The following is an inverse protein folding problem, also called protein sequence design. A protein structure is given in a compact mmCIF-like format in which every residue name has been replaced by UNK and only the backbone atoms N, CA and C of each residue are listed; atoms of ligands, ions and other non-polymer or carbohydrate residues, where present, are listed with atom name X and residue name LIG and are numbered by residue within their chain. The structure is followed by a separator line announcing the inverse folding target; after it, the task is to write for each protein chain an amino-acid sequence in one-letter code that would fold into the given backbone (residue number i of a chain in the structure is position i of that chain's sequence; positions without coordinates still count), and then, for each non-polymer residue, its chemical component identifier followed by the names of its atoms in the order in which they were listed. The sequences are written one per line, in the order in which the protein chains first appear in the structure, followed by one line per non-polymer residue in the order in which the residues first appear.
data_IF_515403143593
#
_entry.id   IF_515403143593
#
_cell.length_a   1.000
_cell.length_b   1.000
_cell.length_c   1.000
_cell.angle_alpha   90.00
_cell.angle_beta   90.00
_cell.angle_gamma   90.00
#
_symmetry.space_group_name_H-M   'P 1'
#
loop_
_entity.id
_entity.type
_entity.pdbx_description
1 polymer ?
#
# COMPACT_ATOMS: atom_id res chain seq x y z
N UNK A 1 40.60 31.62 62.31
CA UNK A 1 39.72 32.54 61.26
C UNK A 1 39.86 31.15 60.32
N UNK A 2 38.84 30.23 59.85
CA UNK A 2 39.34 29.23 58.79
C UNK A 2 38.24 29.53 57.66
N UNK A 3 38.11 30.25 56.46
CA UNK A 3 37.47 30.47 55.22
C UNK A 3 37.29 29.68 54.55
N UNK A 4 36.28 28.83 54.32
CA UNK A 4 35.64 27.94 53.73
C UNK A 4 35.45 28.13 52.00
N UNK A 5 35.73 28.22 51.52
CA UNK A 5 35.90 28.32 50.02
C UNK A 5 34.72 26.94 49.16
N UNK A 6 33.87 27.53 48.96
CA UNK A 6 32.32 26.42 48.41
C UNK A 6 32.44 26.20 47.02
N UNK A 7 32.57 25.51 46.02
CA UNK A 7 32.82 25.07 44.69
C UNK A 7 31.69 24.27 44.26
N UNK A 8 30.58 25.61 43.40
CA UNK A 8 29.51 25.50 42.85
C UNK A 8 29.71 24.80 41.39
N UNK A 9 29.78 23.26 41.23
CA UNK A 9 30.06 22.73 40.32
C UNK A 9 28.02 22.37 39.21
N UNK A 10 28.92 23.07 38.19
CA UNK A 10 27.66 23.40 37.56
C UNK A 10 27.38 22.37 36.27
N UNK A 11 26.55 21.61 36.71
CA UNK A 11 26.42 20.39 35.81
C UNK A 11 25.34 21.04 34.14
N UNK A 12 26.27 21.06 33.01
CA UNK A 12 25.34 21.22 31.82
C UNK A 12 24.90 20.21 31.16
N UNK A 13 23.72 20.05 31.13
CA UNK A 13 22.91 19.18 30.29
C UNK A 13 22.86 19.88 29.23
N UNK A 14 23.32 18.56 28.34
CA UNK A 14 23.69 18.53 27.26
C UNK A 14 22.25 17.57 26.61
N UNK A 15 21.01 18.45 26.28
CA UNK A 15 19.89 17.80 25.40
C UNK A 15 20.39 17.79 23.97
N UNK A 16 20.63 16.29 23.79
CA UNK A 16 20.88 15.82 22.53
C UNK A 16 19.20 16.01 21.76
N UNK A 17 18.75 17.18 20.89
CA UNK A 17 17.81 17.07 20.14
C UNK A 17 18.49 16.13 18.79
N UNK A 18 17.74 14.48 18.60
CA UNK A 18 17.71 14.15 17.61
C UNK A 18 16.92 14.42 16.38
N UNK A 19 17.23 15.38 15.74
CA UNK A 19 16.48 15.82 14.75
C UNK A 19 16.46 14.49 13.44
N UNK A 20 15.26 13.90 13.85
CA UNK A 20 15.06 13.10 13.26
C UNK A 20 14.74 13.61 11.50
N UNK A 21 15.52 13.28 10.80
CA UNK A 21 15.36 13.60 9.86
C UNK A 21 14.15 13.06 8.86
N UNK A 22 13.02 13.87 9.17
CA UNK A 22 11.99 13.43 7.83
C UNK A 22 12.11 13.71 6.67
N UNK A 23 13.19 12.49 6.32
CA UNK A 23 13.12 12.76 4.44
C UNK A 23 12.06 12.65 4.14
N UNK A 24 11.54 13.51 2.92
CA UNK A 24 10.24 13.79 1.99
C UNK A 24 9.65 12.36 1.92
N UNK A 25 8.86 11.92 2.09
CA UNK A 25 8.21 10.71 1.78
C UNK A 25 7.88 10.34 0.92
N UNK A 26 8.72 9.16 -0.03
CA UNK A 26 9.31 8.96 -1.63
C UNK A 26 7.73 8.23 -1.95
N UNK A 27 6.70 7.70 -1.59
CA UNK A 27 5.40 7.14 -2.22
C UNK A 27 4.39 8.15 -2.24
N UNK A 28 4.52 9.39 -2.09
CA UNK A 28 3.61 10.47 -2.10
C UNK A 28 3.41 10.64 -3.91
N UNK A 29 1.93 10.73 -3.95
CA UNK A 29 1.57 10.82 -5.43
C UNK A 29 0.06 9.76 -5.38
N UNK A 30 0.07 9.69 -6.94
CA UNK A 30 -0.85 8.94 -7.45
C UNK A 30 0.19 8.25 -8.79
N UNK A 31 -0.37 6.62 -8.46
CA UNK A 31 0.38 6.01 -9.29
C UNK A 31 -0.50 5.06 -9.75
N UNK A 32 -0.33 4.90 -11.41
CA UNK A 32 -1.02 3.96 -12.23
C UNK A 32 -0.41 2.80 -12.70
N UNK A 33 -1.05 1.83 -12.13
CA UNK A 33 -1.08 0.16 -12.67
C UNK A 33 -0.36 -0.09 -13.50
N UNK A 34 0.71 -0.92 -13.98
CA UNK A 34 1.26 -1.62 -14.60
C UNK A 34 1.28 -3.03 -15.07
N UNK A 35 1.36 -3.78 -13.81
CA UNK A 35 1.71 -5.11 -13.56
C UNK A 35 1.15 -5.61 -12.44
N UNK A 36 0.74 -6.46 -12.26
CA UNK A 36 -0.09 -7.29 -11.40
C UNK A 36 -0.06 -8.69 -11.69
N UNK A 37 1.14 -9.45 -10.92
CA UNK A 37 1.33 -10.85 -10.97
C UNK A 37 1.20 -11.58 -9.62
N UNK A 38 0.91 -12.94 -9.63
CA UNK A 38 0.80 -13.54 -8.62
C UNK A 38 1.80 -14.92 -8.55
N UNK A 39 3.16 -15.12 -7.85
CA UNK A 39 3.94 -15.39 -7.35
C UNK A 39 3.09 -16.79 -6.35
N UNK A 40 3.70 -18.01 -6.46
CA UNK A 40 3.06 -19.26 -5.72
C UNK A 40 4.19 -19.55 -4.88
N UNK A 41 3.88 -19.76 -3.88
CA UNK A 41 4.98 -20.16 -3.02
C UNK A 41 5.54 -21.39 -2.93
N UNK A 42 4.68 -22.69 -3.41
CA UNK A 42 5.57 -23.86 -3.64
C UNK A 42 6.58 -24.16 -4.84
N UNK A 43 5.99 -23.47 -6.01
CA UNK A 43 6.59 -23.37 -7.28
C UNK A 43 7.32 -22.21 -7.58
N UNK A 44 7.74 -21.09 -7.08
CA UNK A 44 7.96 -19.68 -7.47
C UNK A 44 7.21 -19.67 -9.23
N UNK A 45 6.24 -20.19 -9.48
CA UNK A 45 5.32 -19.65 -10.36
C UNK A 45 4.93 -18.32 -10.58
N UNK A 46 5.13 -17.71 -11.73
CA UNK A 46 4.40 -16.42 -11.23
C UNK A 46 3.79 -16.15 -12.89
N UNK A 47 2.35 -16.00 -12.49
CA UNK A 47 1.42 -15.93 -13.44
C UNK A 47 0.58 -14.34 -13.45
N UNK A 48 -0.28 -13.98 -14.30
CA UNK A 48 -0.85 -12.96 -14.16
C UNK A 48 -2.34 -13.21 -14.24
N UNK A 49 -2.54 -12.74 -12.47
CA UNK A 49 -3.90 -12.85 -12.15
C UNK A 49 -4.91 -12.82 -12.56
N UNK A 50 -4.77 -11.44 -13.16
CA UNK A 50 -6.00 -10.60 -13.56
C UNK A 50 -5.96 -10.19 -15.10
N UNK A 51 -5.62 -10.55 -15.50
CA UNK A 51 -5.51 -10.68 -17.66
C UNK A 51 -4.76 -9.08 -18.07
N UNK A 52 -4.34 -8.62 -19.05
CA UNK A 52 -3.30 -8.42 -19.40
C UNK A 52 -3.86 -6.63 -19.31
N UNK A 53 -4.94 -6.27 -19.42
CA UNK A 53 -5.60 -4.92 -19.34
C UNK A 53 -6.22 -4.53 -18.09
N UNK A 54 -5.34 -4.31 -17.23
CA UNK A 54 -5.80 -3.89 -16.02
C UNK A 54 -5.77 -2.18 -15.85
N UNK A 55 -6.68 -1.89 -15.52
CA UNK A 55 -6.86 -0.54 -15.05
C UNK A 55 -6.53 -0.45 -13.34
N UNK A 56 -5.60 0.28 -13.07
CA UNK A 56 -5.62 1.03 -11.48
C UNK A 56 -5.21 2.32 -11.03
N UNK A 57 -5.20 2.72 -10.02
CA UNK A 57 -4.63 3.87 -9.22
C UNK A 57 -4.48 3.29 -7.80
N UNK A 58 -3.57 3.62 -7.33
CA UNK A 58 -3.06 3.55 -5.48
C UNK A 58 -2.76 5.37 -5.98
N UNK A 59 -3.23 5.70 -4.81
CA UNK A 59 -2.59 6.98 -3.99
C UNK A 59 -2.51 7.04 -2.75
N UNK A 60 -1.10 7.91 -2.06
CA UNK A 60 -0.49 8.11 -1.27
C UNK A 60 -0.44 9.60 -1.10
N UNK A 61 -1.23 10.03 -0.04
CA UNK A 61 -1.46 11.62 0.24
C UNK A 61 -0.76 11.81 1.12
N UNK A 62 -0.18 13.70 1.60
CA UNK A 62 0.36 14.45 2.50
C UNK A 62 -0.42 14.37 4.18
N UNK A 63 -1.43 14.47 4.03
CA UNK A 63 -2.23 13.78 5.01
C UNK A 63 -2.74 12.58 5.94
N UNK A 64 -1.34 11.11 5.21
CA UNK A 64 -1.46 10.06 5.90
C UNK A 64 -2.91 9.33 5.38
N UNK A 65 -3.69 9.68 4.14
CA UNK A 65 -4.49 8.95 3.03
C UNK A 65 -3.85 8.42 2.57
N UNK A 66 -4.04 7.05 1.88
CA UNK A 66 -4.23 6.27 0.82
C UNK A 66 -5.66 5.46 0.36
N UNK A 67 -5.64 5.38 -0.95
CA UNK A 67 -6.72 4.46 -1.72
C UNK A 67 -5.68 3.64 -2.63
N UNK A 68 -6.35 3.00 -2.67
CA UNK A 68 -5.99 1.74 -3.92
C UNK A 68 -7.54 1.35 -4.88
N UNK A 69 -7.61 1.24 -5.95
CA UNK A 69 -8.43 1.09 -7.05
C UNK A 69 -8.02 0.41 -8.14
N UNK A 70 -8.59 -0.51 -8.18
CA UNK A 70 -7.91 -1.66 -9.41
C UNK A 70 -9.07 -2.53 -9.71
N UNK A 71 -9.45 -2.38 -11.66
CA UNK A 71 -10.60 -3.25 -11.77
C UNK A 71 -9.51 -4.06 -13.21
N UNK A 72 -10.77 -5.17 -13.41
CA UNK A 72 -9.79 -5.72 -14.57
C UNK A 72 -10.36 -5.38 -16.19
N UNK A 73 -9.45 -6.05 -17.08
CA UNK A 73 -10.32 -5.82 -18.47
C UNK A 73 -11.64 -6.43 -19.30
N UNK A 74 -11.85 -7.84 -18.50
CA UNK A 74 -13.18 -8.27 -18.88
C UNK A 74 -14.32 -7.93 -18.21
N UNK A 75 -14.17 -6.67 -17.34
CA UNK A 75 -15.24 -5.93 -16.62
C UNK A 75 -15.99 -6.03 -17.08
N UNK A 76 -17.93 -6.71 -16.69
CA UNK A 76 -19.13 -6.87 -17.31
C UNK A 76 -19.23 -5.33 -17.63
N UNK A 77 -19.93 -5.14 -18.58
CA UNK A 77 -20.79 -3.46 -19.19
C UNK A 77 -22.40 -3.78 -18.91
N UNK A 78 -23.00 -3.83 -17.54
CA UNK A 78 -24.37 -3.78 -17.62
C UNK A 78 -25.19 -3.50 -18.55
N UNK A 79 -26.21 -4.20 -18.71
CA UNK A 79 -26.93 -4.35 -19.68
C UNK A 79 -27.91 -2.77 -19.20
N UNK A 80 -28.27 -2.01 -18.08
CA UNK A 80 -28.75 -1.61 -18.04
C UNK A 80 -28.27 -0.49 -16.48
N UNK A 81 -28.78 0.43 -16.32
CA UNK A 81 -28.70 1.28 -15.32
C UNK A 81 -28.73 0.42 -13.41
N UNK A 82 -29.62 -0.75 -13.75
CA UNK A 82 -29.51 -1.31 -12.85
C UNK A 82 -29.34 -2.81 -13.15
N UNK A 83 -27.82 -3.08 -12.42
CA UNK A 83 -27.09 -4.83 -12.88
C UNK A 83 -27.65 -5.68 -12.16
N UNK A 84 -28.29 -6.71 -13.43
CA UNK A 84 -28.70 -7.95 -12.45
C UNK A 84 -27.91 -8.66 -12.06
N UNK A 85 -28.57 -9.24 -10.63
CA UNK A 85 -27.62 -10.16 -9.86
C UNK A 85 -26.43 -10.94 -10.28
N UNK A 86 -26.28 -11.66 -11.43
CA UNK A 86 -25.32 -11.95 -12.14
C UNK A 86 -24.33 -11.27 -12.49
N UNK A 87 -24.83 -9.73 -13.13
CA UNK A 87 -23.92 -8.88 -13.60
C UNK A 87 -22.78 -8.43 -12.03
N UNK A 88 -23.86 -8.00 -11.16
CA UNK A 88 -23.55 -7.66 -9.65
C UNK A 88 -22.27 -8.55 -8.99
N UNK A 89 -22.99 -10.18 -9.74
CA UNK A 89 -21.11 -10.84 -8.94
C UNK A 89 -20.02 -10.65 -9.46
N UNK A 90 -20.14 -10.65 -11.19
CA UNK A 90 -19.46 -10.45 -12.14
C UNK A 90 -18.37 -8.91 -11.91
N UNK A 91 -18.80 -7.51 -11.62
CA UNK A 91 -18.58 -6.48 -11.12
C UNK A 91 -18.21 -5.99 -9.66
N UNK A 92 -18.53 -7.64 -8.89
CA UNK A 92 -17.82 -7.41 -7.92
C UNK A 92 -16.15 -8.51 -7.76
N UNK A 93 -16.11 -9.18 -8.32
CA UNK A 93 -15.18 -10.23 -8.85
C UNK A 93 -14.30 -9.44 -9.62
N UNK A 94 -14.20 -8.62 -10.04
CA UNK A 94 -13.37 -7.89 -10.89
C UNK A 94 -13.16 -6.75 -10.52
N UNK A 95 -12.68 -6.40 -9.38
CA UNK A 95 -12.61 -5.38 -8.70
C UNK A 95 -11.99 -5.52 -7.93
N UNK A 96 -10.91 -4.53 -7.20
CA UNK A 96 -10.30 -4.04 -5.60
C UNK A 96 -10.45 -2.88 -5.82
N UNK A 97 -10.82 -2.31 -4.43
CA UNK A 97 -10.61 -1.04 -3.89
C UNK A 97 -10.78 -1.11 -2.31
N UNK A 98 -10.23 0.05 -1.65
CA UNK A 98 -9.84 0.18 0.02
C UNK A 98 -9.00 1.63 -0.36
N UNK A 99 -10.02 2.27 0.65
CA UNK A 99 -9.11 3.43 1.27
C UNK A 99 -9.00 3.36 2.66
N UNK A 100 -8.20 4.31 3.88
CA UNK A 100 -7.53 4.16 4.71
C UNK A 100 -6.81 5.15 5.09
N UNK A 101 -6.00 4.91 5.86
CA UNK A 101 -4.18 5.56 6.41
C UNK A 101 -3.69 4.76 6.32
N UNK A 102 -2.06 5.11 6.06
CA UNK A 102 -0.89 4.80 6.34
C UNK A 102 0.18 5.06 7.10
N UNK A 103 0.98 3.90 7.37
CA UNK A 103 2.02 4.34 7.78
C UNK A 103 3.29 3.79 7.11
N UNK A 104 4.47 4.20 7.04
CA UNK A 104 5.46 3.71 6.30
C UNK A 104 6.79 3.45 7.03
N UNK A 105 7.98 2.45 6.59
CA UNK A 105 9.28 2.63 6.95
C UNK A 105 10.00 2.39 5.53
N UNK A 106 11.55 2.24 6.09
CA UNK A 106 12.20 2.03 4.83
C UNK A 106 12.02 0.70 4.20
N UNK A 107 11.42 -0.29 4.04
CA UNK A 107 11.10 -1.54 3.93
C UNK A 107 10.12 -1.40 2.89
N UNK A 108 8.67 -1.20 4.14
CA UNK A 108 7.31 -1.68 4.26
C UNK A 108 6.30 -0.40 4.38
N UNK A 109 5.39 -0.54 3.55
CA UNK A 109 3.89 0.24 3.72
C UNK A 109 3.15 -0.57 4.36
N UNK A 110 2.39 0.48 5.47
CA UNK A 110 0.69 -0.62 6.18
C UNK A 110 0.08 0.30 5.42
N UNK A 111 -1.47 -0.29 4.92
CA UNK A 111 -1.94 0.00 4.91
C UNK A 111 -3.39 -0.02 5.80
N UNK A 112 -4.09 0.57 6.62
CA UNK A 112 -4.56 0.85 7.85
C UNK A 112 -6.14 0.96 6.67
N UNK A 113 -6.61 -0.23 6.42
CA UNK A 113 -8.07 0.10 6.17
C UNK A 113 -9.49 0.48 6.75
N UNK A 114 -9.72 1.56 6.32
CA UNK A 114 -11.06 2.32 6.93
C UNK A 114 -12.33 1.28 5.96
N UNK A 115 -12.30 1.46 4.63
CA UNK A 115 -13.40 1.02 3.84
C UNK A 115 -13.00 -0.05 3.06
N UNK A 116 -13.83 -0.77 2.60
CA UNK A 116 -13.39 -1.84 1.14
C UNK A 116 -14.20 -2.43 0.69
N UNK A 117 -14.34 -2.88 -0.24
CA UNK A 117 -15.12 -3.29 -1.59
C UNK A 117 -15.43 -4.77 -0.96
N UNK A 118 -14.06 -5.53 0.02
CA UNK A 118 -14.84 -6.85 0.25
C UNK A 118 -14.62 -6.11 1.70
N UNK A 119 -15.58 -6.56 2.45
CA UNK A 119 -15.92 -5.97 4.21
C UNK A 119 -15.06 -6.91 4.90
N UNK A 120 -14.19 -8.02 4.50
CA UNK A 120 -13.19 -8.61 5.70
C UNK A 120 -12.12 -8.09 5.88
N UNK A 121 -11.87 -6.89 4.90
CA UNK A 121 -10.50 -6.03 4.96
C UNK A 121 -10.82 -4.65 5.69
N UNK A 122 -11.98 -4.23 5.78
CA UNK A 122 -12.40 -3.23 6.41
C UNK A 122 -11.66 -3.37 8.23
N UNK A 123 -11.09 -1.80 8.83
CA UNK A 123 -10.34 -2.06 10.07
C UNK A 123 -9.32 -3.46 10.46
N UNK A 124 -8.57 -3.98 9.19
CA UNK A 124 -7.61 -4.62 9.47
C UNK A 124 -6.23 -3.78 8.42
N UNK A 125 -5.12 -4.53 8.58
CA UNK A 125 -4.01 -4.08 8.50
C UNK A 125 -3.29 -5.11 7.05
N UNK A 126 -3.41 -3.64 5.88
CA UNK A 126 -2.56 -4.79 4.78
C UNK A 126 -0.84 -4.31 4.88
N UNK A 127 -0.01 -5.56 5.04
CA UNK A 127 1.29 -5.06 4.97
C UNK A 127 1.70 -4.87 3.91
N UNK A 128 2.80 -4.17 3.11
CA UNK A 128 3.24 -3.95 1.60
C UNK A 128 4.77 -3.61 1.76
N UNK A 129 5.53 -4.61 1.47
CA UNK A 129 6.97 -4.80 0.94
C UNK A 129 6.89 -3.78 -0.04
N UNK A 130 7.69 -2.50 0.18
CA UNK A 130 7.87 -1.85 -1.85
C UNK A 130 9.08 -1.74 -1.96
N UNK A 131 9.47 -1.42 -3.00
CA UNK A 131 11.10 -1.14 -3.47
C UNK A 131 10.23 -0.16 -4.94
N UNK A 132 11.21 1.20 -4.60
CA UNK A 132 11.15 2.18 -5.25
C UNK A 132 12.52 2.08 -6.19
N UNK A 133 12.13 2.64 -7.69
CA UNK A 133 13.14 2.56 -8.57
C UNK A 133 12.66 3.48 -9.53
N UNK A 134 13.36 4.73 -9.49
CA UNK A 134 12.91 6.15 -10.06
C UNK A 134 11.40 6.54 -10.44
N UNK A 135 10.38 6.29 -10.96
CA UNK A 135 9.20 6.66 -11.34
C UNK A 135 8.63 5.17 -10.99
N UNK A 136 9.20 3.40 -10.71
CA UNK A 136 8.35 2.78 -10.68
C UNK A 136 8.51 2.24 -8.95
N UNK A 137 7.33 1.62 -9.06
CA UNK A 137 6.83 1.37 -7.50
C UNK A 137 6.62 0.01 -7.33
N UNK A 138 7.77 -0.83 -6.65
CA UNK A 138 6.74 -2.33 -6.48
C UNK A 138 6.83 -2.56 -5.92
N UNK A 139 5.55 -2.87 -5.26
CA UNK A 139 4.59 -3.59 -4.23
C UNK A 139 4.26 -5.23 -4.00
N UNK A 140 4.90 -5.70 -2.77
CA UNK A 140 5.05 -6.98 -2.99
C UNK A 140 3.56 -7.57 -1.75
N UNK A 141 2.86 -8.10 -1.79
CA UNK A 141 1.98 -8.34 -0.44
C UNK A 141 2.39 -9.23 0.72
N UNK A 142 2.12 -9.24 1.76
CA UNK A 142 2.85 -10.30 2.65
C UNK A 142 2.25 -11.70 2.13
N UNK A 143 2.78 -12.94 2.29
CA UNK A 143 2.21 -14.19 2.18
C UNK A 143 0.90 -14.35 2.28
N UNK A 144 -0.16 -14.82 1.76
CA UNK A 144 -1.71 -14.96 1.56
C UNK A 144 -1.84 -15.96 0.73
N UNK A 145 -2.82 -16.86 0.95
CA UNK A 145 -3.62 -17.40 0.21
C UNK A 145 -4.58 -17.11 -0.65
N UNK A 146 -4.64 -17.01 -1.89
CA UNK A 146 -5.58 -16.55 -3.33
C UNK A 146 -7.02 -17.28 -2.62
N UNK A 147 -7.83 -16.32 -2.98
CA UNK A 147 -9.37 -16.57 -2.49
C UNK A 147 -10.05 -17.24 -3.95
N UNK A 148 -8.85 -17.49 -5.04
CA UNK A 148 -9.99 -17.61 -6.12
C UNK A 148 -9.41 -19.34 -6.24
N UNK A 149 -8.27 -19.96 -6.12
CA UNK A 149 -7.56 -21.09 -6.19
C UNK A 149 -7.25 -21.89 -5.41
N UNK A 150 -7.28 -20.63 -3.90
CA UNK A 150 -6.74 -21.39 -2.49
C UNK A 150 -5.28 -21.44 -2.48
N UNK A 151 -4.65 -21.61 -3.77
CA UNK A 151 -2.67 -21.49 -3.72
C UNK A 151 -2.33 -20.37 -2.52
N UNK A 152 -1.59 -20.89 -1.98
CA UNK A 152 -0.58 -19.67 -0.96
C UNK A 152 0.08 -19.21 -1.83
N UNK A 153 1.19 -17.78 -1.53
CA UNK A 153 1.79 -17.12 -2.34
C UNK A 153 1.99 -15.66 -2.26
N UNK A 154 1.91 -14.64 -3.10
CA UNK A 154 2.17 -13.14 -2.87
C UNK A 154 1.58 -12.26 -4.32
N UNK A 155 1.31 -11.11 -4.00
CA UNK A 155 0.85 -10.66 -4.96
C UNK A 155 1.65 -9.54 -4.93
N UNK A 156 2.53 -9.43 -6.60
CA UNK A 156 3.29 -8.04 -7.06
C UNK A 156 2.68 -7.59 -7.75
N UNK A 157 2.78 -6.30 -7.44
CA UNK A 157 2.21 -5.13 -8.36
C UNK A 157 3.17 -4.35 -8.47
N UNK A 158 3.79 -3.56 -9.72
CA UNK A 158 4.35 -2.62 -10.21
C UNK A 158 2.98 -1.13 -10.85
N UNK A 159 3.36 -0.35 -10.12
CA UNK A 159 3.02 1.45 -10.53
C UNK A 159 3.78 2.07 -11.17
N UNK A 160 3.38 2.87 -11.92
CA UNK A 160 4.22 3.94 -12.37
C UNK A 160 4.25 5.11 -12.25
N UNK A 161 4.58 5.86 -11.35
CA UNK A 161 3.92 7.44 -11.41
C UNK A 161 3.80 8.61 -12.51
N UNK A 162 2.31 8.87 -11.61
CA UNK A 162 1.82 9.74 -12.70
C UNK A 162 2.05 11.17 -12.62
N UNK A 163 2.84 11.52 -13.93
CA UNK A 163 3.19 13.23 -13.89
C UNK A 163 2.25 14.26 -13.30
N UNK A 164 2.37 15.03 -12.66
CA UNK A 164 1.65 16.08 -12.26
C UNK A 164 1.46 17.31 -13.80
N UNK A 165 0.00 17.20 -14.31
CA UNK A 165 -0.34 17.99 -14.85
C UNK A 165 0.81 19.20 -15.94
#
# INVERSE_FOLDING_TARGET
MTKTVGVLSATLLILSVTAAFAGENPLLGTWKLKAFVREVAATGERYDERGEHRNGFLGYASDGRMYAIITWDNRANPHDVVPTNEERIKLYGTMISYAGTYTMDAEKVIHHVDISWNQIWTGTDQVRFYKLEGNLLTITSAPNRNPVDGREGRSILVWERVAPP
#
